data_IF_275617819825
#
_entry.id   IF_275617819825
#
_cell.length_a   1.000
_cell.length_b   1.000
_cell.length_c   1.000
_cell.angle_alpha   90.00
_cell.angle_beta   90.00
_cell.angle_gamma   90.00
#
_symmetry.space_group_name_H-M   'P 1'
#
loop_
_entity.id
_entity.type
_entity.pdbx_description
1 polymer ?
#
# COMPACT_ATOMS: atom_id res chain seq x y z
N UNK A 1 -10.98 -37.65 -12.65
CA UNK A 1 -10.35 -37.46 -13.71
C UNK A 1 -9.16 -38.26 -12.99
N UNK A 2 -8.96 -39.67 -14.30
CA UNK A 2 -7.74 -40.57 -13.58
C UNK A 2 -6.34 -39.88 -13.45
N UNK A 3 -5.67 -39.59 -12.21
CA UNK A 3 -4.40 -39.28 -12.29
C UNK A 3 -3.18 -39.88 -13.20
N UNK A 4 -2.10 -39.72 -13.30
CA UNK A 4 -0.65 -39.93 -13.96
C UNK A 4 -0.83 -41.24 -13.18
N UNK A 5 -1.32 -41.55 -12.35
CA UNK A 5 -1.29 -43.21 -11.65
C UNK A 5 -2.36 -43.69 -11.86
N UNK A 6 -3.32 -43.63 -11.96
CA UNK A 6 -4.53 -43.99 -12.37
C UNK A 6 -4.31 -44.53 -14.26
N UNK A 7 -3.69 -43.29 -15.05
CA UNK A 7 -3.16 -43.75 -16.11
C UNK A 7 -2.44 -45.05 -16.35
N UNK A 8 -1.26 -45.10 -15.45
CA UNK A 8 -0.18 -45.87 -15.51
C UNK A 8 -1.22 -47.36 -15.15
N UNK A 9 -1.33 -47.03 -14.09
CA UNK A 9 -2.30 -48.49 -13.92
C UNK A 9 -3.48 -48.90 -15.07
N UNK A 10 -3.93 -48.16 -15.83
CA UNK A 10 -4.61 -48.76 -16.74
C UNK A 10 -3.71 -49.15 -18.37
N UNK A 11 -2.36 -48.48 -17.90
CA UNK A 11 -1.94 -48.50 -19.54
C UNK A 11 -1.62 -50.28 -19.13
N UNK A 12 -0.71 -50.49 -17.77
CA UNK A 12 -0.35 -51.49 -17.50
C UNK A 12 -1.18 -52.97 -17.51
N UNK A 13 -2.53 -52.40 -16.86
CA UNK A 13 -3.19 -53.27 -16.59
C UNK A 13 -4.18 -54.19 -17.77
N UNK A 14 -4.17 -52.93 -18.64
CA UNK A 14 -4.65 -53.21 -20.14
C UNK A 14 -3.43 -54.37 -21.28
N UNK A 15 -1.93 -53.59 -20.58
CA UNK A 15 -0.99 -54.60 -21.07
C UNK A 15 -1.07 -56.48 -21.08
N UNK A 16 -1.22 -55.95 -19.35
CA UNK A 16 -1.34 -57.36 -18.51
C UNK A 16 -2.50 -58.26 -19.47
N UNK A 17 -3.43 -57.43 -19.65
CA UNK A 17 -4.58 -58.57 -19.90
C UNK A 17 -3.96 -59.19 -21.31
N UNK A 18 -4.03 -58.34 -22.08
CA UNK A 18 -3.57 -58.32 -23.85
C UNK A 18 -2.61 -59.61 -23.74
N UNK A 19 -1.18 -59.32 -22.72
CA UNK A 19 -0.13 -60.33 -22.69
C UNK A 19 -0.63 -61.71 -22.48
N UNK A 20 -1.50 -61.60 -21.30
CA UNK A 20 -2.04 -62.50 -20.35
C UNK A 20 -2.89 -64.08 -21.75
N UNK A 21 -4.08 -63.20 -22.09
CA UNK A 21 -4.52 -63.53 -23.51
C UNK A 21 -3.68 -64.47 -24.30
N UNK A 22 -2.70 -63.35 -24.98
CA UNK A 22 -1.67 -64.09 -26.14
C UNK A 22 -0.95 -65.29 -25.37
N UNK A 23 -0.50 -64.97 -24.39
CA UNK A 23 0.61 -66.18 -24.10
C UNK A 23 -0.25 -67.66 -23.31
N UNK A 24 -1.62 -67.19 -22.96
CA UNK A 24 -2.52 -68.31 -21.98
C UNK A 24 -2.29 -68.42 -20.71
N UNK A 25 -1.31 -67.23 -19.93
CA UNK A 25 -1.02 -67.35 -18.68
C UNK A 25 -2.84 -66.71 -18.17
N UNK A 26 -3.06 -66.94 -17.29
CA UNK A 26 -3.73 -67.02 -16.69
C UNK A 26 -3.79 -65.61 -15.50
N UNK A 27 -3.02 -66.27 -14.84
CA UNK A 27 -2.27 -65.41 -13.56
C UNK A 27 -1.94 -63.70 -14.14
N UNK A 28 -1.37 -63.28 -15.02
CA UNK A 28 -1.41 -61.94 -16.11
C UNK A 28 -2.75 -61.26 -16.72
N UNK A 29 -3.86 -62.17 -16.84
CA UNK A 29 -5.05 -62.01 -17.08
C UNK A 29 -5.65 -61.22 -16.46
N UNK A 30 -5.85 -62.27 -14.64
CA UNK A 30 -6.22 -61.90 -13.71
C UNK A 30 -5.54 -60.66 -12.88
N UNK A 31 -4.55 -60.42 -12.66
CA UNK A 31 -3.74 -59.22 -12.04
C UNK A 31 -4.02 -58.26 -13.42
N UNK A 32 -4.30 -57.82 -14.38
CA UNK A 32 -4.45 -56.97 -15.83
C UNK A 32 -5.98 -56.91 -15.59
N UNK A 33 -6.45 -57.51 -15.43
CA UNK A 33 -8.34 -57.04 -15.22
C UNK A 33 -8.73 -56.66 -13.64
N UNK A 34 -7.73 -57.35 -12.38
CA UNK A 34 -7.79 -56.57 -11.05
C UNK A 34 -7.27 -54.93 -11.29
N UNK A 35 -6.44 -54.92 -11.68
CA UNK A 35 -6.15 -53.16 -12.36
C UNK A 35 -6.89 -52.28 -12.60
N UNK A 36 -7.10 -52.63 -13.38
CA UNK A 36 -8.55 -52.21 -14.71
C UNK A 36 -9.70 -51.78 -13.48
N UNK A 37 -9.88 -52.93 -13.38
CA UNK A 37 -11.67 -53.06 -12.37
C UNK A 37 -11.20 -52.06 -11.03
N UNK A 38 -9.69 -51.45 -10.47
CA UNK A 38 -9.88 -51.08 -9.28
C UNK A 38 -9.76 -49.35 -9.83
N UNK A 39 -9.37 -49.43 -11.42
CA UNK A 39 -9.36 -47.94 -11.82
C UNK A 39 -11.43 -47.68 -12.02
N UNK A 40 -11.73 -48.34 -12.06
CA UNK A 40 -13.11 -48.19 -12.93
C UNK A 40 -13.46 -48.29 -11.63
N UNK A 41 -13.64 -49.05 -10.36
CA UNK A 41 -14.42 -48.56 -9.43
C UNK A 41 -14.24 -47.47 -9.04
N UNK A 42 -12.94 -46.86 -8.98
CA UNK A 42 -12.47 -45.56 -8.08
C UNK A 42 -13.38 -44.54 -9.16
N UNK A 43 -12.88 -44.63 -10.43
CA UNK A 43 -14.08 -43.72 -11.45
C UNK A 43 -15.76 -43.50 -10.62
N UNK A 44 -15.89 -44.87 -10.98
CA UNK A 44 -17.50 -44.67 -10.48
C UNK A 44 -17.73 -44.21 -8.57
N UNK A 45 -16.79 -44.68 -7.84
CA UNK A 45 -17.07 -44.45 -6.43
C UNK A 45 -16.97 -42.47 -6.14
N UNK A 46 -15.63 -41.78 -7.20
CA UNK A 46 -15.38 -40.75 -7.48
C UNK A 46 -17.25 -39.32 -7.94
N UNK A 47 -17.63 -40.29 -9.20
CA UNK A 47 -18.53 -40.31 -9.59
C UNK A 47 -20.06 -39.76 -9.12
N UNK A 48 -20.40 -40.73 -7.84
CA UNK A 48 -21.54 -41.14 -7.03
C UNK A 48 -21.58 -40.02 -6.04
N UNK A 49 -20.05 -39.45 -5.33
CA UNK A 49 -19.91 -38.18 -4.30
C UNK A 49 -19.56 -36.93 -5.06
N UNK A 50 -20.34 -35.95 -5.53
CA UNK A 50 -20.29 -34.93 -6.32
C UNK A 50 -19.68 -34.00 -5.24
N UNK A 51 -19.10 -33.17 -4.72
CA UNK A 51 -18.17 -32.09 -4.48
C UNK A 51 -19.41 -30.40 -5.04
N UNK A 52 -19.98 -30.32 -3.72
CA UNK A 52 -20.83 -29.18 -3.90
C UNK A 52 -20.61 -28.34 -2.24
N UNK A 53 -19.58 -27.78 -2.44
CA UNK A 53 -19.08 -26.76 -1.83
C UNK A 53 -19.52 -25.03 -2.14
N UNK A 54 -19.75 -24.79 -0.46
CA UNK A 54 -19.77 -23.10 -0.52
C UNK A 54 -18.83 -22.22 0.18
N UNK A 55 -18.16 -21.50 -0.41
CA UNK A 55 -17.22 -20.81 0.21
C UNK A 55 -17.38 -19.33 0.42
N UNK A 56 -17.32 -18.69 1.45
CA UNK A 56 -17.38 -17.60 1.96
C UNK A 56 -16.01 -17.18 2.39
N UNK A 57 -15.20 -15.76 1.85
CA UNK A 57 -14.00 -15.46 2.67
C UNK A 57 -14.27 -14.08 3.17
N UNK A 58 -13.64 -14.01 4.28
CA UNK A 58 -13.33 -12.64 4.78
C UNK A 58 -12.07 -12.34 5.39
N UNK A 59 -11.71 -10.90 5.14
CA UNK A 59 -10.24 -10.71 4.35
C UNK A 59 -9.90 -9.40 5.87
N UNK A 60 -9.07 -9.64 6.99
CA UNK A 60 -9.47 -8.25 8.14
C UNK A 60 -7.57 -8.35 8.12
N UNK A 61 -7.18 -7.09 8.48
CA UNK A 61 -7.70 -5.84 7.89
C UNK A 61 -7.88 -6.13 6.44
N UNK A 62 -8.63 -5.19 5.82
CA UNK A 62 -8.85 -4.75 3.82
C UNK A 62 -7.89 -3.60 3.58
N UNK A 63 -7.29 -2.92 4.51
CA UNK A 63 -6.36 -2.09 3.97
C UNK A 63 -4.97 -2.19 5.42
N UNK A 64 -3.82 -2.12 5.03
CA UNK A 64 -2.71 -2.41 5.86
C UNK A 64 -1.27 -2.17 4.86
N UNK A 65 -0.59 -1.95 6.31
CA UNK A 65 0.79 -1.29 5.48
C UNK A 65 2.00 -2.59 4.95
N UNK A 66 2.64 -2.12 4.43
CA UNK A 66 3.49 -2.74 4.46
C UNK A 66 4.66 -3.95 5.56
N UNK A 67 5.03 -5.04 5.70
CA UNK A 67 5.24 -5.89 7.19
C UNK A 67 4.76 -5.96 7.96
N UNK A 68 3.08 -5.42 7.74
CA UNK A 68 1.83 -6.29 8.89
C UNK A 68 1.11 -7.11 8.28
N UNK A 69 0.81 -7.91 9.13
CA UNK A 69 0.22 -9.52 8.77
C UNK A 69 -1.06 -9.48 8.30
N UNK A 70 -1.52 -9.77 7.16
CA UNK A 70 -3.00 -9.70 6.98
C UNK A 70 -3.81 -11.19 7.12
N UNK A 71 -4.75 -11.32 7.86
CA UNK A 71 -5.36 -12.75 8.18
C UNK A 71 -6.68 -12.85 7.10
N UNK A 72 -6.60 -14.10 6.25
CA UNK A 72 -7.56 -14.48 5.86
C UNK A 72 -8.34 -15.55 6.30
N UNK A 73 -10.12 -15.45 6.18
CA UNK A 73 -10.48 -16.60 6.97
C UNK A 73 -11.14 -17.63 5.69
N UNK A 74 -11.73 -18.35 5.91
CA UNK A 74 -12.26 -19.03 4.98
C UNK A 74 -13.31 -20.37 5.64
N UNK A 75 -15.16 -19.50 5.30
CA UNK A 75 -15.75 -20.30 6.32
C UNK A 75 -16.46 -20.86 4.23
N UNK A 76 -16.22 -22.62 4.74
CA UNK A 76 -16.56 -23.81 3.92
C UNK A 76 -17.33 -24.43 4.36
N UNK A 77 -18.60 -24.38 3.81
CA UNK A 77 -19.56 -25.38 3.78
C UNK A 77 -20.06 -26.39 2.47
N UNK A 78 -20.20 -27.82 3.11
CA UNK A 78 -20.62 -28.77 2.10
C UNK A 78 -22.17 -28.77 2.24
N UNK A 79 -22.19 -28.53 0.98
CA UNK A 79 -23.83 -29.11 0.70
C UNK A 79 -24.15 -30.33 -0.07
N UNK A 80 -23.44 -30.99 -0.09
CA UNK A 80 -23.65 -32.46 -0.48
C UNK A 80 -23.04 -33.89 0.49
N UNK A 81 -22.94 -35.12 0.15
CA UNK A 81 -22.39 -36.08 1.05
C UNK A 81 -21.30 -35.80 1.86
N UNK A 82 -20.80 -36.88 2.57
CA UNK A 82 -19.60 -36.64 3.20
C UNK A 82 -18.48 -36.64 2.40
N UNK A 83 -17.81 -35.44 2.62
CA UNK A 83 -16.62 -35.04 1.98
C UNK A 83 -15.54 -35.88 2.10
N UNK A 84 -14.53 -36.60 1.49
CA UNK A 84 -13.34 -37.13 1.43
C UNK A 84 -12.29 -35.85 2.42
N UNK A 85 -10.90 -36.28 2.72
CA UNK A 85 -9.76 -35.25 2.63
C UNK A 85 -9.69 -34.43 1.61
N UNK A 86 -9.81 -33.26 2.19
CA UNK A 86 -9.63 -32.49 0.83
C UNK A 86 -8.26 -31.46 1.10
N UNK A 87 -7.39 -31.17 -0.04
CA UNK A 87 -6.38 -30.27 -0.40
C UNK A 87 -7.17 -28.96 -0.74
N UNK A 88 -6.98 -27.71 0.06
CA UNK A 88 -7.33 -26.44 -0.57
C UNK A 88 -6.62 -25.70 -0.65
N UNK A 89 -6.37 -25.02 -2.16
CA UNK A 89 -5.27 -24.26 -2.18
C UNK A 89 -5.86 -23.09 -2.41
N UNK A 90 -5.44 -21.84 -1.78
CA UNK A 90 -6.09 -20.26 -1.73
C UNK A 90 -4.97 -19.76 -3.03
N UNK A 91 -5.31 -19.08 -3.98
CA UNK A 91 -4.55 -18.49 -4.59
C UNK A 91 -4.17 -17.26 -4.21
N UNK A 92 -3.32 -16.86 -4.10
CA UNK A 92 -2.51 -14.80 -4.00
C UNK A 92 -1.88 -14.53 -5.03
N UNK A 93 -2.40 -13.58 -6.03
CA UNK A 93 -1.64 -12.99 -7.09
C UNK A 93 -0.08 -12.56 -6.42
N UNK A 94 0.62 -12.57 -7.19
CA UNK A 94 1.76 -12.51 -6.71
C UNK A 94 2.88 -13.46 -5.71
N UNK A 95 2.22 -14.57 -5.46
CA UNK A 95 2.62 -15.73 -4.50
C UNK A 95 2.33 -16.48 -4.69
N UNK A 96 2.91 -17.92 -3.95
CA UNK A 96 2.51 -19.28 -4.19
C UNK A 96 1.06 -19.69 -3.67
N UNK A 97 0.73 -18.83 -2.73
CA UNK A 97 -0.85 -19.09 -2.36
C UNK A 97 -0.97 -19.65 -0.76
N UNK A 98 -2.07 -19.96 -0.51
CA UNK A 98 -1.92 -20.21 0.72
C UNK A 98 -2.61 -22.16 0.48
N UNK A 99 -1.54 -23.24 0.61
CA UNK A 99 -2.43 -24.89 1.16
C UNK A 99 -1.97 -25.39 2.28
N UNK A 100 -3.53 -25.79 2.47
CA UNK A 100 -4.00 -26.18 3.86
C UNK A 100 -5.18 -27.83 3.44
N UNK A 101 -4.77 -28.27 4.18
CA UNK A 101 -5.76 -29.74 3.90
C UNK A 101 -6.82 -29.65 4.91
N UNK A 102 -8.15 -29.91 4.29
CA UNK A 102 -9.52 -29.82 5.04
C UNK A 102 -9.82 -31.63 5.29
N UNK A 103 -10.43 -31.65 6.73
CA UNK A 103 -10.78 -32.86 6.72
C UNK A 103 -12.52 -33.05 6.97
N UNK A 104 -12.77 -34.26 6.43
CA UNK A 104 -13.88 -34.76 6.06
C UNK A 104 -14.96 -34.13 6.90
N UNK A 105 -15.53 -33.45 5.94
CA UNK A 105 -16.73 -32.45 6.13
C UNK A 105 -18.03 -33.81 6.10
N UNK A 106 -19.23 -33.92 7.20
CA UNK A 106 -20.13 -34.32 6.49
C UNK A 106 -21.20 -33.39 6.37
N UNK A 107 -22.30 -33.67 5.49
CA UNK A 107 -23.89 -33.08 5.26
C UNK A 107 -23.49 -31.70 6.05
N UNK A 108 -24.17 -30.50 5.27
CA UNK A 108 -23.95 -29.09 6.02
C UNK A 108 -23.04 -28.69 6.79
N UNK A 109 -22.07 -29.48 7.18
CA UNK A 109 -20.90 -28.82 7.79
C UNK A 109 -20.43 -28.00 7.34
N UNK A 110 -20.07 -27.13 8.49
CA UNK A 110 -19.30 -25.65 8.07
C UNK A 110 -18.08 -26.26 8.86
N UNK A 111 -16.61 -25.60 8.01
CA UNK A 111 -15.60 -25.50 8.89
C UNK A 111 -14.93 -24.23 8.43
N UNK A 112 -13.90 -23.68 9.72
CA UNK A 112 -13.36 -22.66 9.31
C UNK A 112 -11.54 -22.83 9.26
N UNK A 113 -11.25 -22.49 8.03
CA UNK A 113 -9.95 -21.66 7.85
C UNK A 113 -9.05 -20.99 7.63
N UNK A 114 -8.62 -20.37 8.76
CA UNK A 114 -7.54 -19.13 8.25
C UNK A 114 -5.80 -19.66 8.27
N UNK A 115 -5.38 -18.36 7.34
CA UNK A 115 -4.11 -18.01 7.00
C UNK A 115 -3.55 -16.49 7.11
N UNK A 116 -2.28 -16.50 7.44
CA UNK A 116 -1.34 -15.20 7.52
C UNK A 116 -1.13 -14.74 5.94
N UNK A 117 -1.33 -13.95 5.70
CA UNK A 117 -1.03 -13.37 4.37
C UNK A 117 0.47 -12.63 4.41
N UNK A 118 1.26 -13.02 3.88
CA UNK A 118 2.39 -11.96 4.15
C UNK A 118 2.31 -11.08 2.80
N UNK A 119 2.54 -9.56 3.51
CA UNK A 119 2.68 -8.02 2.52
C UNK A 119 4.15 -7.40 2.44
N UNK A 120 4.68 -8.05 2.09
CA UNK A 120 6.10 -7.51 1.30
C UNK A 120 6.45 -6.60 0.64
N UNK A 121 5.26 -6.52 -0.25
CA UNK A 121 5.22 -4.99 -1.27
C UNK A 121 4.04 -4.63 -1.14
N UNK A 122 4.17 -3.01 -1.66
CA UNK A 122 2.69 -2.30 -1.45
C UNK A 122 1.75 -2.73 -2.73
N UNK A 123 0.54 -2.44 -2.65
CA UNK A 123 -0.12 -2.76 -4.03
C UNK A 123 -1.17 -3.47 -3.57
N UNK A 124 -2.17 -3.40 -4.27
CA UNK A 124 -3.70 -4.33 -4.96
C UNK A 124 -3.34 -5.51 -4.83
N UNK A 125 -3.71 -6.29 -3.72
CA UNK A 125 -3.36 -7.70 -3.60
C UNK A 125 -4.87 -8.33 -3.75
N UNK A 126 -4.81 -8.82 -4.64
CA UNK A 126 -5.86 -9.90 -5.03
C UNK A 126 -5.83 -11.80 -4.71
N UNK A 127 -7.04 -12.21 -3.86
CA UNK A 127 -6.90 -13.34 -3.57
C UNK A 127 -8.18 -14.29 -3.76
N UNK A 128 -7.76 -15.34 -4.16
CA UNK A 128 -8.64 -16.63 -4.81
C UNK A 128 -8.06 -16.31 -6.26
N UNK A 129 -9.01 -17.70 -7.25
CA UNK A 129 -10.08 -17.96 -6.58
C UNK A 129 -9.23 -19.26 -5.31
N UNK A 130 -10.62 -20.09 -5.09
CA UNK A 130 -10.34 -21.32 -3.96
C UNK A 130 -10.15 -22.46 -4.87
N UNK A 131 -8.92 -23.61 -4.70
CA UNK A 131 -9.37 -24.44 -5.63
C UNK A 131 -9.28 -25.96 -4.12
N UNK A 132 -10.30 -26.60 -4.86
CA UNK A 132 -10.32 -27.67 -3.67
C UNK A 132 -9.72 -28.97 -4.93
N UNK A 133 -8.59 -30.10 -4.29
CA UNK A 133 -8.62 -31.13 -4.36
C UNK A 133 -9.13 -32.17 -3.75
N UNK A 134 -9.80 -33.14 -4.53
CA UNK A 134 -9.55 -34.73 -3.38
C UNK A 134 -9.02 -35.86 -4.44
N UNK A 135 -8.20 -36.27 -3.94
CA UNK A 135 -7.81 -37.87 -4.38
C UNK A 135 -8.30 -39.01 -3.74
N UNK A 136 -8.47 -40.25 -4.28
CA UNK A 136 -9.00 -41.23 -3.45
C UNK A 136 -7.79 -41.95 -2.75
N UNK A 137 -8.35 -43.16 -2.06
CA UNK A 137 -6.99 -43.58 -1.21
C UNK A 137 -6.05 -44.33 -1.44
N UNK A 138 -5.97 -44.58 -2.85
CA UNK A 138 -5.27 -45.59 -4.03
C UNK A 138 -4.38 -44.18 -4.53
N UNK A 139 -4.80 -42.76 -4.80
CA UNK A 139 -4.18 -41.89 -5.48
C UNK A 139 -4.42 -42.06 -7.67
N UNK A 140 -5.46 -42.80 -7.69
CA UNK A 140 -5.83 -43.61 -9.16
C UNK A 140 -7.14 -42.12 -9.72
N UNK A 141 -7.63 -41.47 -9.06
CA UNK A 141 -8.25 -40.65 -9.17
C UNK A 141 -8.25 -39.53 -8.47
N UNK A 142 -8.47 -38.29 -9.10
CA UNK A 142 -8.83 -37.11 -8.04
C UNK A 142 -9.92 -36.21 -8.72
N UNK A 143 -10.44 -35.40 -8.56
CA UNK A 143 -11.51 -34.43 -8.51
C UNK A 143 -11.44 -33.06 -8.05
N UNK A 144 -11.54 -32.08 -8.53
CA UNK A 144 -11.32 -30.61 -8.42
C UNK A 144 -12.71 -30.21 -8.28
N UNK A 145 -12.78 -29.26 -7.54
CA UNK A 145 -13.42 -28.61 -7.38
C UNK A 145 -13.00 -26.44 -7.49
N UNK A 146 -13.38 -25.88 -8.29
CA UNK A 146 -13.36 -24.03 -7.92
C UNK A 146 -14.22 -23.24 -7.59
N UNK A 147 -13.54 -22.67 -6.39
CA UNK A 147 -14.79 -21.68 -5.90
C UNK A 147 -14.57 -20.32 -6.48
N UNK A 148 -15.28 -19.47 -7.08
CA UNK A 148 -14.54 -17.91 -7.72
C UNK A 148 -14.89 -17.20 -6.37
N UNK A 149 -13.99 -17.31 -5.25
CA UNK A 149 -14.21 -16.11 -3.81
C UNK A 149 -13.74 -14.95 -4.19
N UNK A 150 -13.45 -14.17 -5.13
CA UNK A 150 -12.53 -13.23 -5.18
C UNK A 150 -11.91 -12.57 -3.72
N UNK A 151 -10.97 -12.02 -3.13
CA UNK A 151 -10.82 -10.52 -2.18
C UNK A 151 -9.41 -9.77 -2.51
N UNK A 152 -10.07 -8.85 -2.26
CA UNK A 152 -9.24 -7.62 -2.53
C UNK A 152 -8.59 -7.23 -1.20
N UNK A 153 -7.21 -6.76 -1.10
CA UNK A 153 -7.27 -5.87 -0.08
C UNK A 153 -6.22 -4.62 -0.49
N UNK A 154 -5.82 -3.57 0.16
CA UNK A 154 -4.82 -2.48 -0.85
C UNK A 154 -3.74 -2.35 0.80
N UNK A 155 -2.32 -2.88 0.40
CA UNK A 155 -1.09 -2.47 0.80
C UNK A 155 -0.59 -1.14 0.56
N UNK A 156 -0.66 -0.37 1.91
CA UNK A 156 -0.05 0.72 2.01
C UNK A 156 1.59 0.99 1.87
N UNK A 157 2.47 1.94 1.34
CA UNK A 157 3.44 1.60 1.63
C UNK A 157 4.09 1.28 3.20
N UNK A 158 5.36 1.07 3.39
CA UNK A 158 5.52 1.23 4.54
C UNK A 158 6.08 2.63 5.04
N UNK A 159 5.50 2.96 6.22
CA UNK A 159 5.65 3.97 7.45
C UNK A 159 6.81 4.30 8.20
N UNK A 160 7.66 4.96 7.93
CA UNK A 160 8.72 5.14 9.28
C UNK A 160 8.02 6.56 9.82
N UNK A 161 8.06 6.52 11.45
CA UNK A 161 7.88 7.72 12.00
C UNK A 161 8.71 8.86 11.79
N UNK A 162 8.22 10.23 11.19
CA UNK A 162 8.81 10.87 11.23
C UNK A 162 7.97 12.42 12.35
N UNK A 163 9.07 13.25 12.56
CA UNK A 163 8.32 14.67 13.54
C UNK A 163 7.50 14.79 12.40
N UNK A 164 6.70 16.02 12.12
CA UNK A 164 6.40 17.02 11.69
C UNK A 164 7.25 17.32 10.82
N UNK A 165 7.17 17.96 9.57
CA UNK A 165 8.16 18.79 8.71
C UNK A 165 7.86 20.54 9.28
N UNK A 166 9.07 21.20 9.19
CA UNK A 166 8.68 22.51 9.52
C UNK A 166 7.98 23.54 8.21
N UNK A 167 7.75 24.63 9.36
CA UNK A 167 6.78 25.94 9.19
C UNK A 167 7.44 26.41 7.45
N UNK A 168 7.04 26.61 6.69
CA UNK A 168 7.63 27.67 5.18
C UNK A 168 7.76 29.13 6.52
N UNK A 169 8.76 29.83 5.55
CA UNK A 169 9.08 31.32 6.01
C UNK A 169 7.93 31.57 6.12
N UNK A 170 7.63 32.65 6.59
CA UNK A 170 6.37 33.79 6.81
C UNK A 170 6.43 34.42 5.62
N UNK A 171 7.57 35.23 4.94
CA UNK A 171 8.14 35.94 3.62
C UNK A 171 7.25 35.64 2.38
N UNK A 172 6.62 34.22 2.56
CA UNK A 172 6.35 33.55 1.48
C UNK A 172 5.02 33.37 1.16
N UNK A 173 4.35 33.60 2.50
CA UNK A 173 2.55 33.16 2.73
C UNK A 173 1.81 34.34 2.26
N UNK A 174 1.82 34.47 0.95
CA UNK A 174 0.42 34.98 0.33
C UNK A 174 -0.89 34.55 1.29
N UNK A 175 -1.15 35.24 1.39
CA UNK A 175 -2.67 35.28 2.32
C UNK A 175 -3.51 35.11 0.90
N UNK A 176 -3.62 34.39 -0.28
CA UNK A 176 -4.90 33.74 -0.80
C UNK A 176 -6.04 33.37 -0.17
N UNK A 177 -6.68 34.82 0.12
CA UNK A 177 -8.07 34.18 0.91
C UNK A 177 -9.13 33.65 -0.12
N UNK A 178 -8.42 32.98 -0.92
CA UNK A 178 -9.80 32.47 -2.15
C UNK A 178 -9.91 30.95 -1.88
N UNK A 179 -9.36 29.87 -0.70
CA UNK A 179 -9.90 28.86 -0.25
C UNK A 179 -10.38 28.93 0.93
N UNK A 180 -12.02 27.99 1.10
CA UNK A 180 -12.82 28.21 1.95
C UNK A 180 -12.58 27.99 2.82
N UNK A 181 -12.04 28.89 4.41
CA UNK A 181 -11.31 28.74 5.15
C UNK A 181 -12.01 27.27 6.07
N UNK A 182 -11.29 26.49 6.30
CA UNK A 182 -11.33 25.56 6.94
C UNK A 182 -11.77 25.40 8.21
N UNK A 183 -13.05 25.63 8.30
CA UNK A 183 -13.91 26.01 9.50
C UNK A 183 -13.39 24.77 10.56
N UNK A 184 -12.82 24.64 10.77
CA UNK A 184 -12.17 23.34 12.30
C UNK A 184 -11.71 23.99 13.31
N UNK A 185 -12.29 24.61 14.24
CA UNK A 185 -11.79 25.30 15.61
C UNK A 185 -10.47 24.99 16.63
N UNK A 186 -10.48 25.84 15.44
CA UNK A 186 -9.11 26.66 16.43
C UNK A 186 -8.83 28.32 16.78
N UNK A 187 -9.38 28.41 18.11
CA UNK A 187 -8.98 29.47 18.95
C UNK A 187 -8.03 30.54 18.07
N UNK A 188 -9.00 32.03 17.66
CA UNK A 188 -8.03 33.19 17.08
C UNK A 188 -7.34 33.04 18.73
N UNK A 189 -5.81 33.09 18.71
CA UNK A 189 -5.58 33.15 19.85
C UNK A 189 -4.63 34.86 19.93
N UNK A 190 -5.22 35.80 20.60
CA UNK A 190 -4.78 37.09 20.76
C UNK A 190 -3.30 37.13 20.80
N UNK A 191 -2.76 37.77 19.82
CA UNK A 191 -1.35 38.14 19.58
C UNK A 191 -0.92 39.56 20.27
N UNK A 192 -1.86 40.62 19.97
CA UNK A 192 -1.41 41.77 20.31
C UNK A 192 -2.06 43.00 19.85
N UNK A 193 -2.68 44.14 20.94
CA UNK A 193 -3.24 45.32 20.44
C UNK A 193 -2.02 46.11 19.65
N UNK A 194 -2.62 46.43 18.96
CA UNK A 194 -2.28 47.46 17.37
C UNK A 194 -2.81 48.66 17.32
N UNK A 195 -2.57 49.86 17.36
CA UNK A 195 -3.01 51.06 17.16
C UNK A 195 -4.21 50.61 15.68
N UNK A 196 -5.26 51.51 15.65
CA UNK A 196 -6.16 51.36 14.39
C UNK A 196 -5.13 52.14 13.39
N UNK A 197 -5.46 51.73 12.11
CA UNK A 197 -5.48 52.47 11.04
C UNK A 197 -6.54 52.33 9.79
N UNK A 198 -6.57 53.39 9.47
CA UNK A 198 -7.65 53.66 8.56
C UNK A 198 -8.11 52.98 7.57
N UNK A 199 -8.68 51.37 7.38
CA UNK A 199 -8.64 50.72 6.64
C UNK A 199 -8.49 49.27 7.13
N UNK A 200 -8.42 49.55 8.57
CA UNK A 200 -8.86 47.82 9.45
C UNK A 200 -10.76 47.94 9.32
N UNK A 201 -11.04 46.77 9.49
CA UNK A 201 -12.36 46.45 10.19
C UNK A 201 -12.59 46.69 11.82
N UNK A 202 -13.62 48.11 11.59
CA UNK A 202 -14.34 48.19 12.70
C UNK A 202 -14.48 47.23 13.73
N UNK A 203 -14.85 45.63 13.15
CA UNK A 203 -15.50 44.93 14.42
C UNK A 203 -14.37 44.08 15.31
N UNK A 204 -13.30 44.85 14.46
CA UNK A 204 -11.48 44.24 15.13
C UNK A 204 -11.32 45.57 16.51
N UNK A 205 -11.93 45.73 16.72
CA UNK A 205 -11.54 47.33 17.41
C UNK A 205 -12.31 46.71 18.93
N UNK A 206 -11.27 46.62 19.91
CA UNK A 206 -11.64 46.07 21.33
C UNK A 206 -11.87 47.32 21.74
N UNK A 207 -13.05 48.06 22.09
CA UNK A 207 -13.89 49.17 22.67
C UNK A 207 -13.38 48.75 24.14
N UNK A 208 -13.39 48.05 24.76
CA UNK A 208 -12.92 48.36 26.19
C UNK A 208 -11.78 48.51 26.37
N UNK A 209 -10.59 48.11 25.81
CA UNK A 209 -9.43 48.82 25.78
C UNK A 209 -9.13 50.05 25.29
N UNK A 210 -9.79 49.75 23.65
CA UNK A 210 -9.51 51.94 23.72
C UNK A 210 -10.41 53.12 24.50
N UNK A 211 -11.62 52.59 24.82
CA UNK A 211 -12.13 53.14 26.22
C UNK A 211 -11.33 53.60 27.44
N UNK A 212 -10.34 53.15 27.43
CA UNK A 212 -8.74 53.29 28.74
C UNK A 212 -7.97 54.13 28.76
N UNK A 213 -7.76 53.91 27.02
CA UNK A 213 -6.10 54.72 26.33
C UNK A 213 -6.33 55.74 25.14
N UNK A 214 -8.00 56.25 25.39
CA UNK A 214 -8.42 57.43 24.43
C UNK A 214 -8.14 57.45 22.84
N UNK A 215 -7.14 56.12 22.92
CA UNK A 215 -6.84 55.77 21.37
C UNK A 215 -7.30 54.13 20.65
N UNK A 216 -7.69 54.16 19.66
CA UNK A 216 -8.60 53.04 19.14
C UNK A 216 -7.47 51.54 19.03
N UNK A 217 -7.79 51.13 19.00
CA UNK A 217 -7.09 49.33 19.45
C UNK A 217 -7.78 48.07 18.87
N UNK A 218 -7.22 47.74 17.83
CA UNK A 218 -7.67 46.85 16.64
C UNK A 218 -6.84 45.44 17.59
N UNK A 219 -7.82 44.42 17.92
CA UNK A 219 -7.25 42.83 18.25
C UNK A 219 -6.22 42.61 17.03
N UNK A 220 -5.30 42.15 17.23
CA UNK A 220 -4.52 41.27 15.80
C UNK A 220 -5.01 40.16 16.67
N UNK A 221 -5.13 39.36 15.96
CA UNK A 221 -5.37 37.66 15.90
C UNK A 221 -3.96 37.08 15.26
N UNK A 222 -3.67 35.98 15.94
CA UNK A 222 -2.88 35.51 15.39
C UNK A 222 -3.11 34.18 14.04
N UNK A 223 -2.94 34.73 13.20
CA UNK A 223 -3.32 34.09 11.81
C UNK A 223 -2.88 32.02 12.24
N UNK A 224 -4.11 31.33 12.21
CA UNK A 224 -3.57 30.40 12.36
C UNK A 224 -2.57 29.65 11.73
N UNK A 225 -1.31 29.01 11.86
CA UNK A 225 -0.30 28.88 11.42
C UNK A 225 -0.40 27.78 10.49
N UNK A 226 -1.07 27.31 9.65
CA UNK A 226 -1.56 26.78 9.18
C UNK A 226 -0.41 26.18 8.00
N UNK A 227 0.42 24.77 8.36
CA UNK A 227 1.42 24.16 7.46
C UNK A 227 1.39 23.79 6.25
N UNK A 228 1.59 24.24 5.03
CA UNK A 228 1.33 23.74 3.58
C UNK A 228 2.27 22.80 3.29
N UNK A 229 2.12 21.02 3.32
CA UNK A 229 3.32 20.34 2.59
C UNK A 229 2.73 20.19 1.87
N UNK A 230 3.71 20.17 0.27
CA UNK A 230 3.61 19.51 -0.74
C UNK A 230 4.59 18.25 -0.75
N UNK A 231 4.62 16.91 -1.13
CA UNK A 231 5.14 15.96 -1.38
C UNK A 231 5.24 15.69 -3.04
N UNK A 232 6.25 15.80 -3.32
CA UNK A 232 6.41 15.98 -5.11
C UNK A 232 7.00 14.50 -4.70
N UNK A 233 6.43 13.40 -5.42
CA UNK A 233 7.51 12.08 -6.40
C UNK A 233 7.44 11.79 -7.49
N UNK A 234 8.73 12.06 -8.10
CA UNK A 234 9.50 11.81 -9.08
C UNK A 234 9.33 10.69 -9.65
N UNK A 235 8.11 9.71 -9.46
CA UNK A 235 7.73 8.28 -9.92
C UNK A 235 8.70 7.89 -11.41
N UNK A 236 9.35 8.75 -12.42
CA UNK A 236 10.16 8.58 -13.63
C UNK A 236 11.33 8.58 -13.62
N UNK A 237 12.02 9.01 -13.11
CA UNK A 237 13.35 9.52 -12.29
C UNK A 237 13.59 7.88 -11.33
N UNK A 238 12.51 7.45 -11.01
CA UNK A 238 12.75 6.39 -9.99
C UNK A 238 12.85 5.26 -10.62
N UNK A 239 13.82 4.16 -10.40
CA UNK A 239 13.41 2.99 -11.24
C UNK A 239 12.34 1.93 -10.87
N UNK A 240 11.60 1.24 -11.19
CA UNK A 240 10.41 0.34 -11.14
C UNK A 240 11.13 -1.15 -10.09
N UNK A 241 10.01 -1.34 -9.78
CA UNK A 241 10.18 -2.21 -8.50
C UNK A 241 10.81 -1.71 -6.70
N UNK A 242 11.62 -2.37 -6.13
CA UNK A 242 12.48 -2.18 -4.80
C UNK A 242 12.35 -0.41 -4.14
N UNK A 243 13.15 0.28 -5.99
CA UNK A 243 13.24 1.68 -5.41
C UNK A 243 12.13 2.50 -5.58
N UNK A 244 10.64 2.75 -6.16
CA UNK A 244 9.80 2.63 -6.52
C UNK A 244 9.02 2.60 -5.01
N UNK A 245 9.09 1.54 -4.31
CA UNK A 245 8.63 1.21 -3.48
C UNK A 245 8.94 1.89 -2.03
N UNK A 246 10.34 2.10 -1.93
CA UNK A 246 11.28 2.96 -1.01
C UNK A 246 10.86 4.19 -1.25
N UNK A 247 10.20 4.76 -2.33
CA UNK A 247 10.46 6.10 -2.82
C UNK A 247 8.98 6.46 -2.18
N UNK A 248 8.07 5.46 -2.40
CA UNK A 248 6.74 5.27 -2.07
C UNK A 248 6.62 5.42 -0.46
N UNK A 249 7.68 4.68 0.24
CA UNK A 249 7.31 4.71 1.83
C UNK A 249 8.31 5.97 2.10
N UNK A 250 8.96 6.89 1.58
CA UNK A 250 9.23 8.25 2.01
C UNK A 250 8.43 9.27 1.99
N UNK A 251 7.78 9.09 0.67
CA UNK A 251 6.70 9.99 0.61
C UNK A 251 5.67 9.41 1.35
N UNK A 252 4.82 8.25 1.97
CA UNK A 252 3.73 7.97 2.62
C UNK A 252 4.36 8.06 4.15
N UNK A 253 5.45 8.50 4.35
CA UNK A 253 6.05 8.60 5.68
C UNK A 253 6.08 10.57 6.28
N UNK A 254 6.24 11.11 4.74
CA UNK A 254 6.03 13.11 5.28
C UNK A 254 4.48 13.08 5.42
N UNK A 255 3.66 12.63 4.64
CA UNK A 255 2.25 12.83 4.09
C UNK A 255 1.53 12.25 6.13
N UNK A 256 2.10 11.38 6.16
CA UNK A 256 1.85 10.56 7.73
C UNK A 256 2.01 11.59 8.36
N UNK A 257 3.10 11.98 8.63
CA UNK A 257 4.05 13.06 9.43
C UNK A 257 2.59 14.47 9.99
N UNK A 258 2.19 14.53 8.89
CA UNK A 258 1.09 15.77 8.76
C UNK A 258 -0.12 15.36 9.85
N UNK A 259 -0.56 14.14 9.70
CA UNK A 259 -1.49 13.51 10.54
C UNK A 259 -1.54 14.04 11.99
N UNK A 260 -0.62 14.27 12.92
CA UNK A 260 -0.45 14.92 13.86
C UNK A 260 -0.95 15.91 14.30
N UNK A 261 -0.54 17.20 13.33
CA UNK A 261 -0.95 18.35 13.55
C UNK A 261 -1.99 18.80 12.97
N UNK A 262 -3.16 18.33 12.16
CA UNK A 262 -4.23 18.13 11.40
C UNK A 262 -3.74 19.54 10.32
N UNK A 263 -2.32 19.85 9.80
CA UNK A 263 -1.90 20.50 8.90
C UNK A 263 -2.08 19.34 7.11
N UNK A 264 -3.10 20.91 6.28
CA UNK A 264 -3.22 20.72 5.19
C UNK A 264 -1.75 19.88 4.58
N UNK A 265 -1.75 18.30 3.35
CA UNK A 265 -1.02 18.17 2.56
C UNK A 265 -1.33 17.86 1.45
N UNK A 266 -0.42 18.07 0.65
CA UNK A 266 -0.77 17.63 -0.98
C UNK A 266 -0.12 16.82 -1.45
N UNK A 267 -0.14 15.26 -2.27
CA UNK A 267 0.80 14.69 -2.94
C UNK A 267 0.56 14.72 -4.38
N UNK A 268 1.65 15.16 -5.05
CA UNK A 268 1.40 15.21 -6.31
C UNK A 268 2.75 14.61 -6.70
N UNK A 269 2.03 13.68 -8.03
CA UNK A 269 3.51 13.19 -8.83
C UNK A 269 3.61 13.43 -10.29
N UNK A 270 4.90 12.84 -10.90
CA UNK A 270 4.87 13.31 -12.60
C UNK A 270 3.84 12.77 -13.46
N UNK A 271 2.99 11.58 -12.92
CA UNK A 271 2.46 11.11 -13.79
C UNK A 271 1.04 12.10 -14.24
N UNK A 272 0.99 13.39 -13.59
CA UNK A 272 -0.64 14.31 -13.10
C UNK A 272 -1.29 13.77 -12.28
N UNK A 273 -1.11 12.95 -11.41
CA UNK A 273 -1.83 12.82 -10.24
C UNK A 273 -1.39 13.83 -9.41
N UNK A 274 -2.66 14.22 -8.76
CA UNK A 274 -2.65 15.60 -7.84
C UNK A 274 -3.92 15.40 -7.19
N UNK A 275 -3.69 15.35 -5.63
CA UNK A 275 -4.46 14.98 -4.55
C UNK A 275 -5.14 16.44 -4.04
N UNK A 276 -4.47 17.67 -4.36
CA UNK A 276 -4.95 18.94 -3.82
C UNK A 276 -4.26 19.00 -2.40
N UNK A 277 -4.98 19.82 -2.15
CA UNK A 277 -4.47 20.07 -0.16
C UNK A 277 -6.07 19.53 0.00
N UNK A 278 -5.30 18.41 1.31
CA UNK A 278 -6.17 17.49 1.83
C UNK A 278 -5.91 17.04 3.10
N UNK A 279 -6.60 17.61 3.97
CA UNK A 279 -6.87 17.63 5.56
C UNK A 279 -7.58 15.97 5.81
N UNK A 280 -7.03 15.52 7.38
CA UNK A 280 -7.62 14.61 7.96
C UNK A 280 -7.33 13.26 7.65
N UNK A 281 -7.97 11.97 7.96
CA UNK A 281 -8.12 11.04 7.83
C UNK A 281 -8.60 10.15 6.62
N UNK A 282 -9.48 10.77 5.79
CA UNK A 282 -9.80 10.76 4.40
C UNK A 282 -9.07 10.92 3.57
N UNK A 283 -8.04 12.13 3.50
CA UNK A 283 -7.47 12.45 2.90
C UNK A 283 -6.33 11.52 2.54
N UNK A 284 -5.73 11.35 4.24
CA UNK A 284 -3.85 10.30 4.20
C UNK A 284 -4.80 9.00 3.72
N UNK A 285 -5.54 8.48 4.02
CA UNK A 285 -6.29 7.10 3.04
C UNK A 285 -6.16 7.38 1.33
N UNK A 286 -6.57 8.73 0.64
CA UNK A 286 -6.57 8.94 -0.59
C UNK A 286 -5.13 8.77 -0.92
N UNK A 287 -4.62 9.38 -0.11
CA UNK A 287 -2.68 9.52 -0.83
C UNK A 287 -2.23 8.90 -0.50
N UNK A 288 -2.31 7.66 0.79
CA UNK A 288 -1.72 6.27 0.60
C UNK A 288 -2.07 5.11 -0.18
N UNK A 289 -3.36 5.16 -0.50
CA UNK A 289 -4.10 4.80 -1.78
C UNK A 289 -3.11 4.97 -3.15
N UNK A 290 -3.27 5.79 -3.37
CA UNK A 290 -2.45 6.22 -4.90
C UNK A 290 -1.17 5.72 -4.68
N UNK A 291 -0.51 6.06 -3.45
CA UNK A 291 0.88 5.49 -3.33
C UNK A 291 1.16 4.20 -3.38
N UNK A 292 0.20 2.74 -3.15
CA UNK A 292 0.09 1.81 -2.73
C UNK A 292 -0.09 1.20 -4.57
N UNK A 293 -0.69 1.86 -5.74
CA UNK A 293 -0.71 1.22 -6.41
C UNK A 293 0.62 2.59 -7.68
N UNK A 294 0.99 3.36 -7.68
CA UNK A 294 1.64 4.02 -8.38
C UNK A 294 2.72 3.38 -8.46
N UNK A 295 3.25 3.51 -10.05
CA UNK A 295 3.94 2.62 -10.81
C UNK A 295 4.83 3.76 -11.31
N UNK A 296 5.86 3.16 -12.15
CA UNK A 296 6.83 4.00 -13.05
C UNK A 296 6.31 4.73 -14.17
N UNK A 297 5.71 5.82 -14.50
CA UNK A 297 5.35 5.95 -15.51
C UNK A 297 6.86 6.61 -16.23
N UNK A 298 6.68 6.04 -18.28
CA UNK A 298 7.32 6.32 -19.31
C UNK A 298 6.81 7.92 -19.75
N UNK A 299 7.50 8.62 -18.81
CA UNK A 299 7.35 10.09 -19.48
C UNK A 299 7.39 9.97 -20.92
N UNK A 300 6.69 10.73 -21.70
CA UNK A 300 6.79 11.20 -23.55
C UNK A 300 7.38 12.92 -22.76
N UNK A 301 8.96 12.90 -23.13
CA UNK A 301 9.79 13.77 -23.21
C UNK A 301 8.81 15.37 -23.31
N UNK A 302 8.98 16.43 -22.48
CA UNK A 302 8.83 17.30 -22.25
C UNK A 302 6.90 18.08 -22.02
N UNK A 303 6.12 17.31 -21.43
CA UNK A 303 5.05 17.93 -20.48
C UNK A 303 5.58 18.26 -19.45
N UNK A 304 5.25 19.68 -19.12
CA UNK A 304 5.57 20.62 -18.05
C UNK A 304 4.28 20.25 -16.87
N UNK A 305 4.74 19.40 -15.98
CA UNK A 305 4.15 19.44 -14.50
C UNK A 305 4.21 20.95 -13.91
N UNK A 306 2.94 21.17 -14.03
CA UNK A 306 2.54 22.68 -13.21
C UNK A 306 1.95 22.35 -12.14
N UNK A 307 2.64 22.16 -11.05
CA UNK A 307 1.96 22.71 -9.77
C UNK A 307 1.29 23.61 -9.09
N UNK A 308 -0.28 23.85 -9.58
CA UNK A 308 -1.28 25.51 -9.41
C UNK A 308 -0.98 25.70 -8.02
N UNK A 309 -0.87 26.71 -7.33
CA UNK A 309 -1.08 27.18 -5.94
C UNK A 309 -0.57 26.75 -4.98
N UNK A 310 1.18 26.97 -5.16
CA UNK A 310 2.21 26.24 -4.46
C UNK A 310 2.23 27.04 -3.27
N UNK A 311 2.08 26.68 -2.04
CA UNK A 311 1.99 27.10 -0.64
C UNK A 311 3.16 26.22 0.27
N UNK A 312 3.58 26.98 1.10
CA UNK A 312 4.03 26.29 2.23
C UNK A 312 5.73 25.60 1.56
N UNK A 313 5.69 24.30 2.16
CA UNK A 313 7.11 23.75 1.88
C UNK A 313 7.12 22.36 0.83
N UNK A 314 7.72 22.42 -0.36
CA UNK A 314 8.05 21.34 -1.03
C UNK A 314 8.58 20.19 -0.63
N UNK A 315 8.50 19.30 -0.68
CA UNK A 315 9.30 18.42 -0.85
C UNK A 315 9.44 16.96 -1.82
N UNK A 316 10.39 16.99 -2.18
CA UNK A 316 10.55 16.31 -3.92
C UNK A 316 11.19 14.71 -2.91
N UNK A 317 10.63 14.09 -3.56
CA UNK A 317 11.39 12.22 -3.79
C UNK A 317 11.66 12.03 -5.03
N UNK A 318 13.08 11.74 -5.36
CA UNK A 318 14.00 11.45 -6.16
C UNK A 318 15.12 10.27 -6.03
N UNK A 319 15.73 9.97 -7.11
CA UNK A 319 16.62 8.97 -7.45
C UNK A 319 17.93 9.40 -7.53
N UNK A 320 17.95 10.43 -8.88
CA UNK A 320 18.72 11.81 -9.51
C UNK A 320 18.13 13.20 -8.72
N UNK A 321 19.16 13.85 -9.22
CA UNK A 321 18.50 15.26 -9.15
C UNK A 321 17.36 15.36 -10.18
N UNK A 322 16.46 15.95 -9.30
CA UNK A 322 15.44 16.23 -10.28
C UNK A 322 14.85 16.59 -11.60
N UNK A 323 15.19 15.88 -13.08
CA UNK A 323 14.54 16.85 -14.28
C UNK A 323 13.76 17.77 -14.15
N UNK A 324 12.92 18.10 -13.19
CA UNK A 324 12.02 19.04 -13.04
C UNK A 324 13.09 20.11 -11.99
N UNK A 325 13.16 21.31 -12.48
CA UNK A 325 13.75 21.85 -11.40
C UNK A 325 12.64 22.97 -10.12
N UNK A 326 13.42 23.15 -9.48
CA UNK A 326 12.50 23.34 -8.35
C UNK A 326 11.49 25.11 -8.61
N UNK A 327 12.42 25.26 -9.58
CA UNK A 327 11.53 26.58 -10.02
C UNK A 327 10.47 26.55 -10.70
N UNK A 328 10.55 25.39 -12.04
CA UNK A 328 9.79 25.03 -12.60
C UNK A 328 7.74 24.45 -12.11
N UNK A 329 8.17 23.71 -10.45
CA UNK A 329 7.10 23.31 -9.42
C UNK A 329 6.49 24.65 -8.92
N UNK A 330 6.57 25.84 -9.51
CA UNK A 330 6.03 27.06 -8.52
C UNK A 330 6.57 27.75 -7.26
N UNK A 331 5.72 29.01 -7.17
CA UNK A 331 6.96 30.13 -6.30
C UNK A 331 6.84 29.45 -4.25
N UNK A 332 7.24 27.90 -4.26
CA UNK A 332 7.43 27.38 -2.66
C UNK A 332 8.07 28.29 -2.14
N UNK A 333 7.78 28.55 -0.77
CA UNK A 333 8.88 29.36 0.73
C UNK A 333 9.54 28.62 0.94
N UNK A 334 9.93 26.78 0.50
CA UNK A 334 11.02 26.16 0.97
C UNK A 334 11.21 24.90 0.03
N UNK A 335 12.08 24.60 -0.20
CA UNK A 335 12.24 23.35 -0.90
C UNK A 335 13.09 22.58 -0.40
N UNK A 336 12.46 21.23 0.06
CA UNK A 336 13.61 19.64 0.37
C UNK A 336 13.97 19.22 -0.63
N UNK A 337 15.25 18.57 -0.64
CA UNK A 337 14.90 17.07 -1.75
C UNK A 337 15.50 16.09 -1.34
N UNK A 338 14.76 15.00 -1.32
CA UNK A 338 15.11 13.94 -0.88
C UNK A 338 15.74 13.22 -1.82
N UNK A 339 16.81 12.57 -2.03
CA UNK A 339 17.85 11.90 -2.91
C UNK A 339 17.45 10.25 -2.23
N UNK A 340 17.00 9.33 -3.08
CA UNK A 340 17.52 8.19 -2.57
C UNK A 340 18.96 7.50 -3.30
N UNK A 341 20.06 6.95 -2.67
CA UNK A 341 21.37 5.99 -2.94
C UNK A 341 20.40 5.14 -3.51
N UNK A 342 21.25 4.05 -4.80
CA UNK A 342 21.08 3.31 -4.75
C UNK A 342 21.29 2.11 -3.69
N UNK A 343 22.32 1.94 -3.00
CA UNK A 343 22.49 1.60 -1.81
C UNK A 343 20.92 1.22 -1.21
N UNK A 344 19.69 1.85 -0.89
CA UNK A 344 18.36 1.62 -0.20
C UNK A 344 17.37 0.77 -0.94
N UNK A 345 18.06 0.32 -2.26
CA UNK A 345 17.25 -0.98 -3.26
C UNK A 345 18.12 -1.89 -3.40
N UNK A 346 19.28 -2.09 -3.59
CA UNK A 346 20.24 -3.13 -3.93
C UNK A 346 21.07 -3.00 -2.85
N UNK A 347 20.92 -4.40 -2.88
CA UNK A 347 21.84 -5.00 -1.82
C UNK A 347 23.34 -4.90 -2.29
N UNK A 348 23.89 -5.30 -3.38
CA UNK A 348 24.83 -5.20 -4.32
C UNK A 348 25.32 -3.82 -4.29
N UNK A 349 24.91 -2.71 -4.27
CA UNK A 349 25.48 -1.37 -4.31
C UNK A 349 26.49 -1.19 -3.15
N UNK A 350 26.92 -0.27 -3.87
CA UNK A 350 27.76 0.36 -2.31
C UNK A 350 27.47 1.02 -1.37
N UNK A 351 27.58 0.46 -0.16
CA UNK A 351 27.34 1.55 0.83
C UNK A 351 27.66 3.05 1.11
N UNK A 352 26.57 3.62 0.73
CA UNK A 352 26.38 5.16 0.78
C UNK A 352 25.78 5.88 2.04
N UNK A 353 27.09 6.65 2.85
CA UNK A 353 26.27 7.14 4.22
C UNK A 353 25.37 8.46 3.94
N UNK A 354 24.25 8.07 4.48
CA UNK A 354 23.37 9.12 4.55
C UNK A 354 23.93 10.44 4.88
N UNK A 355 23.49 11.44 3.83
CA UNK A 355 24.02 12.72 4.39
C UNK A 355 22.35 13.73 4.43
N UNK A 356 22.96 15.09 4.93
CA UNK A 356 22.23 16.37 4.77
C UNK A 356 23.13 17.40 4.60
N UNK A 357 23.04 18.25 3.60
CA UNK A 357 23.65 19.29 3.12
C UNK A 357 22.37 20.64 2.92
N UNK A 358 22.74 21.62 3.65
CA UNK A 358 21.93 22.80 3.31
C UNK A 358 22.82 23.57 2.00
N UNK A 359 22.03 24.48 1.25
CA UNK A 359 22.32 24.97 0.05
C UNK A 359 21.56 26.28 -0.23
N UNK A 360 22.05 27.25 0.68
CA UNK A 360 20.87 28.08 0.85
C UNK A 360 19.60 28.38 1.36
N UNK A 361 18.32 28.15 0.95
CA UNK A 361 17.35 27.62 1.55
C UNK A 361 16.70 26.44 1.50
N UNK A 362 17.57 25.93 0.57
CA UNK A 362 17.04 24.53 0.46
C UNK A 362 17.67 23.68 1.15
N UNK A 363 17.38 22.25 1.38
CA UNK A 363 18.16 21.16 1.97
C UNK A 363 18.22 20.01 1.35
N UNK A 364 18.86 19.38 0.71
CA UNK A 364 19.31 18.24 0.37
C UNK A 364 19.67 16.85 1.11
N UNK A 365 18.60 15.83 1.19
CA UNK A 365 19.21 14.53 2.12
C UNK A 365 18.68 13.78 1.08
N UNK A 366 20.27 12.56 1.57
CA UNK A 366 20.74 11.77 0.43
C UNK A 366 20.47 10.47 1.51
N UNK A 367 19.57 9.48 1.22
CA UNK A 367 19.53 8.54 1.72
C UNK A 367 20.24 7.01 1.49
N UNK A 368 21.15 6.74 2.28
CA UNK A 368 21.71 5.76 2.15
C UNK A 368 20.66 4.26 2.43
N UNK A 369 20.19 4.55 3.83
CA UNK A 369 19.06 3.35 4.19
C UNK A 369 17.29 3.98 4.34
N UNK A 370 16.46 3.44 4.48
CA UNK A 370 15.42 3.61 5.08
C UNK A 370 15.13 4.38 6.30
N UNK A 371 16.01 3.33 7.17
CA UNK A 371 15.87 3.64 8.45
C UNK A 371 16.92 4.81 8.86
N UNK A 372 17.29 5.48 7.78
CA UNK A 372 18.07 6.67 8.38
C UNK A 372 17.52 7.73 8.49
N UNK A 373 16.28 7.66 7.77
CA UNK A 373 15.44 9.04 7.13
C UNK A 373 14.79 9.71 8.33
N UNK A 374 14.56 8.75 9.89
CA UNK A 374 14.00 9.24 10.90
C UNK A 374 14.94 10.57 11.49
N UNK A 375 15.87 9.63 11.61
CA UNK A 375 17.58 10.65 12.70
C UNK A 375 17.90 11.77 11.18
N UNK A 376 17.88 11.58 9.95
CA UNK A 376 18.33 12.38 9.02
C UNK A 376 17.34 13.48 8.81
N UNK A 377 16.01 13.40 8.88
CA UNK A 377 14.55 14.21 9.03
C UNK A 377 14.71 15.12 10.03
N UNK A 378 14.62 14.88 11.30
CA UNK A 378 15.20 15.16 12.76
C UNK A 378 16.63 16.24 12.65
N UNK A 379 17.67 16.16 11.92
CA UNK A 379 18.62 17.07 12.10
C UNK A 379 18.48 17.82 10.65
N UNK A 380 18.26 17.43 9.82
CA UNK A 380 17.26 18.74 8.70
C UNK A 380 16.48 19.41 9.49
N UNK A 381 15.89 19.16 9.90
CA UNK A 381 15.07 20.34 11.01
C UNK A 381 15.31 21.10 12.10
N UNK A 382 16.29 20.36 12.45
CA UNK A 382 17.58 20.89 13.59
C UNK A 382 17.83 22.53 12.89
N UNK A 383 18.74 22.16 12.08
CA UNK A 383 19.33 22.80 10.69
C UNK A 383 18.72 23.99 10.55
N UNK A 384 17.42 23.57 9.78
CA UNK A 384 16.50 24.37 9.46
C UNK A 384 16.32 25.53 10.48
N UNK A 385 16.16 25.35 11.65
CA UNK A 385 15.22 25.71 12.46
C UNK A 385 16.36 27.22 13.29
N UNK A 386 17.78 26.09 13.75
CA UNK A 386 18.78 27.19 13.65
C UNK A 386 19.30 28.29 12.83
N UNK A 387 19.03 28.08 11.81
CA UNK A 387 19.38 29.09 10.46
C UNK A 387 18.52 29.82 11.03
N UNK A 388 17.38 30.06 11.30
CA UNK A 388 16.24 31.11 11.71
C UNK A 388 16.28 31.98 12.97
N UNK A 389 17.26 31.31 13.99
CA UNK A 389 17.84 32.16 14.89
C UNK A 389 18.95 33.50 14.73
N UNK A 390 19.61 32.87 13.84
CA UNK A 390 21.04 33.85 13.30
C UNK A 390 20.53 34.66 12.41
N UNK A 391 19.55 34.78 11.66
CA UNK A 391 19.08 35.98 11.11
C UNK A 391 18.17 36.69 11.29
#
# INVERSE_FOLDING_TARGET
MPTGRGYVCLTLGGIAIAAGWFLGLVEMYVIGATLVALVVVAIIVAALRPLRLGVARTINPTRLHVGTVGRVELAIRNGANKTPVMRMTDHVHGTSGAQLFISPLRANEVTRAAYRLPTERRGIVTVGPVDFESTDAFGLTSRSFRSPTPGQLVVYPEVVPLPPAPPAPASNRKSNSDHPEFLGGRSEEFHALRHYVPGDDIRRINWAASARHDDLVVREDEAPTQNHLTVFLDNAAIPPGIALDRAASVAASLVTSMRNRSDPFRLATVDGLDTGYVLGPSGLDRALGILAVVDTTAIKRGEKVQIDNAEGALVMVSTEYPKVRPHDLGNFGRVLLVSLAPSVWDESAETVASTADAVGNDVKLLLGSINDLGPLWRRAIATLLNARISA
#
